data_IF_893443893409
#
_entry.id   IF_893443893409
#
_cell.length_a   1.000
_cell.length_b   1.000
_cell.length_c   1.000
_cell.angle_alpha   90.00
_cell.angle_beta   90.00
_cell.angle_gamma   90.00
#
_symmetry.space_group_name_H-M   'P 1'
#
loop_
_entity.id
_entity.type
_entity.pdbx_description
1 polymer ?
#
# COMPACT_ATOMS: atom_id res chain seq x y z
N UNK A 1 6.51 10.10 39.65
CA UNK A 1 7.37 9.84 38.63
C UNK A 1 7.14 8.32 38.17
N UNK A 2 7.44 7.32 39.27
CA UNK A 2 7.41 6.52 38.92
C UNK A 2 5.97 5.63 38.33
N UNK A 3 4.45 5.99 38.52
CA UNK A 3 3.22 5.61 38.25
C UNK A 3 3.40 6.22 36.91
N UNK A 4 3.77 7.42 35.97
CA UNK A 4 4.12 7.97 34.69
C UNK A 4 4.81 7.02 34.17
N UNK A 5 6.09 6.59 34.26
CA UNK A 5 7.15 5.54 34.03
C UNK A 5 6.40 4.20 33.64
N UNK A 6 5.46 3.58 34.75
CA UNK A 6 4.36 2.31 34.67
C UNK A 6 3.56 2.68 33.06
N UNK A 7 2.94 3.84 33.26
CA UNK A 7 1.80 3.52 32.52
C UNK A 7 2.61 4.11 30.48
N UNK A 8 3.35 4.31 30.77
CA UNK A 8 4.49 4.57 29.40
C UNK A 8 4.64 3.31 29.00
N UNK A 9 5.29 2.87 30.03
CA UNK A 9 5.71 1.12 29.57
C UNK A 9 4.34 0.28 29.29
N UNK A 10 3.70 0.35 30.07
CA UNK A 10 2.29 -0.12 29.43
C UNK A 10 1.96 0.31 28.04
N UNK A 11 1.74 1.26 27.75
CA UNK A 11 1.22 1.76 26.49
C UNK A 11 2.25 1.41 25.49
N UNK A 12 3.45 1.53 25.57
CA UNK A 12 4.47 0.47 25.16
C UNK A 12 4.30 -0.98 24.33
N UNK A 13 4.13 -1.15 25.75
CA UNK A 13 3.92 -2.88 25.88
C UNK A 13 2.79 -3.28 24.85
N UNK A 14 1.49 -2.57 25.54
CA UNK A 14 0.39 -2.77 24.20
C UNK A 14 0.42 -2.41 22.58
N UNK A 15 0.82 -1.45 22.40
CA UNK A 15 1.40 -1.36 21.08
C UNK A 15 1.90 -2.29 20.25
N UNK A 16 2.54 -3.08 21.23
CA UNK A 16 3.76 -4.29 20.65
C UNK A 16 2.66 -5.44 20.40
N UNK A 17 1.36 -5.99 20.87
CA UNK A 17 0.27 -6.63 21.17
C UNK A 17 -0.22 -7.20 20.12
N UNK A 18 0.30 -7.84 19.45
CA UNK A 18 -0.36 -8.40 17.90
C UNK A 18 0.17 -7.87 16.73
N UNK A 19 0.79 -7.79 16.03
CA UNK A 19 1.44 -7.65 14.96
C UNK A 19 0.98 -9.24 13.80
N UNK A 20 0.10 -9.37 13.79
CA UNK A 20 -0.16 -10.74 12.72
C UNK A 20 0.80 -10.40 11.60
N UNK A 21 2.22 -10.83 10.98
CA UNK A 21 2.43 -10.11 10.00
C UNK A 21 1.80 -11.77 8.98
N UNK A 22 1.34 -11.07 8.12
CA UNK A 22 0.81 -11.75 6.78
C UNK A 22 1.71 -12.39 6.09
N UNK A 23 2.28 -13.25 5.38
CA UNK A 23 3.26 -13.42 4.24
C UNK A 23 2.58 -12.31 3.50
N UNK A 24 3.16 -11.06 3.14
CA UNK A 24 3.49 -10.40 2.09
C UNK A 24 3.68 -10.78 0.79
N UNK A 25 2.59 -10.96 -0.39
CA UNK A 25 3.29 -11.25 -1.52
C UNK A 25 4.50 -10.18 -1.80
N UNK A 26 5.38 -11.04 -2.76
CA UNK A 26 6.96 -10.25 -3.29
C UNK A 26 5.91 -9.06 -4.11
N UNK A 27 6.73 -7.93 -4.08
CA UNK A 27 6.22 -6.60 -5.09
C UNK A 27 6.20 -7.30 -6.67
N UNK A 28 6.62 -8.34 -6.59
CA UNK A 28 6.42 -8.80 -7.93
C UNK A 28 4.91 -9.17 -8.32
N UNK A 29 4.67 -10.24 -7.55
CA UNK A 29 3.43 -10.61 -7.03
C UNK A 29 2.04 -9.80 -6.88
N UNK A 30 2.41 -8.44 -6.10
CA UNK A 30 1.59 -7.74 -5.73
C UNK A 30 1.11 -6.80 -6.71
N UNK A 31 1.94 -6.76 -7.90
CA UNK A 31 2.23 -5.11 -8.57
C UNK A 31 2.22 -6.11 -10.39
N UNK A 32 1.86 -7.43 -10.35
CA UNK A 32 1.47 -8.06 -11.60
C UNK A 32 1.14 -7.02 -12.62
N UNK A 33 0.50 -6.34 -12.29
CA UNK A 33 -0.33 -5.20 -13.60
C UNK A 33 0.87 -4.63 -13.85
N UNK A 34 2.03 -4.27 -13.32
CA UNK A 34 2.30 -2.61 -13.52
C UNK A 34 3.80 -3.62 -14.88
N UNK A 35 3.99 -2.81 -15.78
CA UNK A 35 5.42 -3.16 -16.89
C UNK A 35 6.49 -3.01 -16.07
N UNK A 36 6.79 -2.58 -14.54
CA UNK A 36 8.25 -2.37 -14.49
C UNK A 36 7.68 -2.79 -13.00
N UNK A 37 8.61 -2.97 -11.87
CA UNK A 37 8.59 -2.50 -10.56
C UNK A 37 7.69 -1.89 -10.06
N UNK A 38 6.89 -1.29 -8.77
CA UNK A 38 6.43 0.00 -8.25
C UNK A 38 7.24 0.92 -7.97
N UNK A 39 8.85 0.41 -7.64
CA UNK A 39 9.70 1.52 -7.32
C UNK A 39 10.38 2.14 -8.32
N UNK A 40 9.77 2.09 -9.41
CA UNK A 40 10.42 2.81 -11.22
C UNK A 40 9.34 3.81 -11.12
N UNK A 41 8.49 3.44 -10.77
CA UNK A 41 7.16 4.56 -10.79
C UNK A 41 7.81 5.61 -9.93
N UNK A 42 7.64 7.03 -9.99
CA UNK A 42 8.42 8.26 -9.73
C UNK A 42 8.05 8.64 -7.83
N UNK A 43 6.29 8.46 -8.23
CA UNK A 43 5.80 8.42 -6.69
C UNK A 43 5.59 6.90 -6.21
N UNK A 44 6.06 5.83 -6.26
CA UNK A 44 5.74 4.40 -6.08
C UNK A 44 4.45 3.96 -5.80
N UNK A 45 4.01 4.02 -7.15
CA UNK A 45 2.51 3.99 -7.39
C UNK A 45 1.22 4.83 -5.91
N UNK A 46 1.60 6.04 -6.14
CA UNK A 46 0.86 7.00 -5.01
C UNK A 46 1.10 6.35 -3.73
N UNK A 47 2.09 6.31 -3.15
CA UNK A 47 2.55 6.00 -2.04
C UNK A 47 2.43 4.61 -1.61
N UNK A 48 1.92 3.33 -2.40
CA UNK A 48 1.90 2.02 -1.92
C UNK A 48 2.76 1.49 -1.73
N UNK A 49 3.64 1.45 -2.37
CA UNK A 49 5.07 1.01 -2.49
C UNK A 49 6.09 1.41 -1.68
N UNK A 50 6.35 3.28 -1.81
CA UNK A 50 6.79 4.06 -1.07
C UNK A 50 6.11 5.22 0.04
N UNK A 51 5.25 5.27 1.10
CA UNK A 51 4.97 6.31 1.50
C UNK A 51 5.58 7.77 1.40
N UNK A 52 6.50 7.96 1.81
CA UNK A 52 7.61 9.12 1.99
C UNK A 52 7.34 9.53 0.27
N UNK A 53 7.07 9.16 -1.01
CA UNK A 53 7.35 9.78 -2.14
C UNK A 53 5.93 10.58 -2.41
N UNK A 54 5.24 10.29 -1.30
CA UNK A 54 3.99 11.64 -1.08
C UNK A 54 3.65 12.56 -0.60
N UNK A 55 4.90 13.14 -0.13
CA UNK A 55 5.54 13.93 0.39
C UNK A 55 6.10 15.37 -1.34
N UNK A 56 6.18 14.28 -1.88
CA UNK A 56 6.48 14.79 -3.27
C UNK A 56 5.72 15.04 -4.45
N UNK A 57 4.77 14.55 -4.41
CA UNK A 57 3.35 14.69 -5.15
C UNK A 57 3.07 15.90 -4.79
N UNK A 58 3.01 16.61 -6.38
CA UNK A 58 2.55 18.26 -6.35
C UNK A 58 0.88 18.01 -6.66
N UNK A 59 0.60 17.53 -7.09
CA UNK A 59 -1.04 17.39 -7.77
C UNK A 59 -1.69 16.44 -7.06
N UNK A 60 -3.06 16.05 -7.17
CA UNK A 60 -3.83 14.95 -6.62
C UNK A 60 -3.48 14.48 -8.72
N UNK A 61 -3.62 12.97 -7.85
CA UNK A 61 -3.54 12.39 -9.12
C UNK A 61 -4.27 10.82 -8.82
N UNK A 62 -4.86 9.88 -9.79
CA UNK A 62 -5.57 8.76 -9.51
C UNK A 62 -4.64 8.09 -10.93
N UNK A 63 -4.67 7.03 -10.26
CA UNK A 63 -4.13 5.72 -11.71
C UNK A 63 -5.01 4.30 -11.63
N UNK A 64 -5.49 3.90 -12.31
CA UNK A 64 -6.02 2.38 -13.01
C UNK A 64 -5.57 1.56 -13.80
N UNK A 65 -4.89 0.57 -13.09
CA UNK A 65 -4.22 -0.40 -13.80
C UNK A 65 -5.08 -1.99 -13.92
N UNK A 66 -4.88 -2.75 -15.17
CA UNK A 66 -5.68 -3.57 -15.33
C UNK A 66 -4.86 -4.73 -16.19
N UNK A 67 -4.96 -6.12 -15.83
CA UNK A 67 -3.90 -6.95 -16.67
C UNK A 67 -5.67 -7.69 -17.17
N UNK A 68 -5.20 -8.03 -18.61
CA UNK A 68 -5.66 -9.22 -19.30
C UNK A 68 -4.98 -10.61 -19.03
N UNK A 69 -5.31 -11.28 -19.31
CA UNK A 69 -4.93 -13.08 -19.42
C UNK A 69 -4.42 -13.13 -20.78
N UNK A 70 -3.10 -13.65 -21.06
CA UNK A 70 -2.99 -14.18 -22.62
C UNK A 70 -4.06 -15.28 -23.13
N UNK A 71 -4.14 -14.72 -23.55
CA UNK A 71 -5.66 -15.50 -25.21
C UNK A 71 -6.90 -15.63 -24.36
N UNK A 72 -7.26 -14.53 -23.46
CA UNK A 72 -8.56 -13.98 -23.45
C UNK A 72 -8.80 -12.66 -23.03
N UNK A 73 -8.89 -11.58 -23.98
CA UNK A 73 -9.01 -10.37 -24.25
C UNK A 73 -10.45 -9.64 -23.07
N UNK A 74 -11.17 -10.89 -22.77
CA UNK A 74 -12.72 -10.43 -22.34
C UNK A 74 -12.43 -10.53 -20.30
N UNK A 75 -11.62 -11.15 -19.92
CA UNK A 75 -11.78 -11.18 -18.60
C UNK A 75 -10.49 -10.55 -17.74
N UNK A 76 -11.03 -9.49 -17.06
CA UNK A 76 -10.02 -8.83 -16.35
C UNK A 76 -9.53 -9.95 -14.41
N UNK A 77 -8.71 -10.17 -14.70
CA UNK A 77 -8.62 -11.12 -13.59
C UNK A 77 -7.96 -10.11 -12.27
N UNK A 78 -6.82 -9.43 -12.41
CA UNK A 78 -6.09 -8.21 -11.75
C UNK A 78 -6.80 -6.80 -12.16
N UNK A 79 -6.87 -5.78 -10.87
CA UNK A 79 -6.92 -4.38 -11.03
C UNK A 79 -6.20 -3.68 -10.60
N UNK A 80 -6.06 -2.83 -10.06
CA UNK A 80 -5.73 -1.41 -9.06
C UNK A 80 -6.02 -0.01 -9.67
N UNK A 81 -6.70 0.16 -8.31
CA UNK A 81 -6.56 1.77 -8.53
C UNK A 81 -5.68 2.32 -7.35
N UNK A 82 -5.13 3.45 -7.35
CA UNK A 82 -4.28 4.62 -6.77
C UNK A 82 -4.84 5.70 -6.95
N UNK A 83 -4.89 6.21 -5.79
CA UNK A 83 -5.17 7.93 -5.54
C UNK A 83 -4.57 8.29 -4.74
N UNK A 84 -3.80 9.33 -5.13
CA UNK A 84 -2.78 10.33 -4.37
C UNK A 84 -3.14 11.95 -4.12
N UNK A 85 -3.15 12.84 -3.12
CA UNK A 85 -2.35 13.68 -3.05
C UNK A 85 -1.59 14.19 -2.34
N UNK A 86 -1.32 15.32 -2.18
CA UNK A 86 -0.08 15.50 -1.28
C UNK A 86 0.18 15.35 0.45
N UNK A 87 0.83 14.31 0.77
CA UNK A 87 1.03 13.29 1.39
C UNK A 87 0.67 13.06 1.86
N UNK A 88 -0.74 12.48 1.09
CA UNK A 88 -1.69 11.43 1.12
C UNK A 88 -1.97 10.17 0.04
N UNK A 89 -2.32 9.39 0.57
CA UNK A 89 -2.24 8.40 -0.96
C UNK A 89 -3.72 6.81 -0.39
N UNK A 90 -3.95 6.54 -1.37
CA UNK A 90 -5.17 5.78 -1.00
C UNK A 90 -4.71 4.50 -2.24
N UNK A 91 -4.69 3.29 -1.75
CA UNK A 91 -4.96 1.90 -3.11
C UNK A 91 -5.07 1.12 -2.73
N UNK A 92 -6.19 0.72 -3.70
CA UNK A 92 -6.78 -0.75 -3.90
C UNK A 92 -6.47 -1.60 -4.80
N UNK A 93 -6.27 -2.89 -4.84
CA UNK A 93 -5.57 -3.90 -5.62
C UNK A 93 -6.49 -5.05 -5.35
N UNK A 94 -7.22 -5.64 -6.52
CA UNK A 94 -7.28 -6.85 -6.65
C UNK A 94 -6.89 -7.79 -7.22
N UNK A 95 -6.73 -9.39 -6.48
CA UNK A 95 -6.20 -10.56 -6.82
C UNK A 95 -7.09 -11.45 -7.04
N UNK A 96 -7.48 -12.02 -8.54
CA UNK A 96 -8.25 -13.09 -8.62
C UNK A 96 -7.21 -14.25 -9.68
N UNK A 97 -6.99 -15.18 -8.75
CA UNK A 97 -6.43 -16.46 -9.62
C UNK A 97 -7.81 -17.53 -8.98
N UNK A 98 -7.29 -18.88 -9.93
CA UNK A 98 -8.12 -20.08 -10.15
C UNK A 98 -8.41 -20.47 -8.76
N UNK A 99 -7.33 -20.30 -7.62
CA UNK A 99 -7.34 -20.76 -6.37
C UNK A 99 -7.79 -19.53 -4.99
N UNK A 100 -7.82 -18.49 -5.38
CA UNK A 100 -7.90 -17.36 -4.13
C UNK A 100 -8.13 -16.59 -5.11
N UNK A 101 -9.06 -15.74 -4.61
CA UNK A 101 -9.62 -13.87 -4.92
C UNK A 101 -9.97 -13.43 -3.61
N UNK A 102 -8.76 -12.23 -3.11
CA UNK A 102 -8.72 -11.11 -2.14
C UNK A 102 -8.44 -9.98 -3.01
N UNK A 103 -9.11 -8.74 -2.05
CA UNK A 103 -9.03 -7.22 -2.34
C UNK A 103 -7.78 -7.01 -1.56
N UNK A 104 -6.91 -6.33 -1.54
CA UNK A 104 -5.74 -5.48 -0.64
C UNK A 104 -6.25 -3.88 -0.78
N UNK A 105 -5.97 -3.17 0.32
CA UNK A 105 -6.35 -2.03 0.52
C UNK A 105 -5.18 -1.12 1.21
N UNK A 106 -5.05 0.09 1.05
CA UNK A 106 -3.50 0.78 1.41
C UNK A 106 -3.87 2.30 1.83
N UNK A 107 -3.74 2.94 2.96
CA UNK A 107 -3.46 3.88 3.13
C UNK A 107 -2.27 4.51 3.48
N UNK A 108 -1.57 5.59 2.93
CA UNK A 108 -0.61 6.18 3.31
C UNK A 108 -0.15 7.24 3.44
N UNK A 109 0.49 7.86 4.80
CA UNK A 109 0.91 9.30 4.53
C UNK A 109 2.61 9.36 4.73
N UNK A 110 2.59 10.70 3.99
CA UNK A 110 3.89 11.35 3.35
C UNK A 110 4.21 12.54 3.62
N UNK A 111 5.29 12.53 4.54
CA UNK A 111 6.04 13.90 5.28
C UNK A 111 7.29 14.43 4.89
N UNK A 112 7.54 15.51 4.80
CA UNK A 112 8.92 15.57 4.61
C UNK A 112 8.87 17.51 4.41
N UNK A 113 10.85 17.82 4.48
CA UNK A 113 10.88 18.79 4.36
C UNK A 113 12.15 19.10 3.13
N UNK A 114 11.96 19.61 1.84
CA UNK A 114 13.21 19.92 1.21
C UNK A 114 13.22 18.56 0.26
N UNK A 115 14.56 18.39 -0.09
CA UNK A 115 15.03 16.75 0.06
C UNK A 115 14.77 15.71 0.92
N UNK A 116 14.36 15.85 2.06
CA UNK A 116 14.15 14.73 3.01
C UNK A 116 12.46 14.25 3.68
N UNK A 117 12.35 13.32 3.18
CA UNK A 117 10.64 12.51 3.44
C UNK A 117 10.42 11.57 3.97
N UNK A 118 9.51 11.05 5.03
CA UNK A 118 9.71 9.92 5.84
C UNK A 118 7.99 9.34 5.42
N UNK A 119 7.27 8.88 5.66
CA UNK A 119 6.55 8.22 5.50
C UNK A 119 5.60 6.74 6.24
N UNK A 120 4.25 6.67 6.54
CA UNK A 120 4.11 5.45 7.19
C UNK A 120 2.92 4.95 6.14
N UNK A 121 2.49 3.70 5.56
CA UNK A 121 1.16 3.24 5.23
C UNK A 121 1.06 1.69 6.47
N UNK A 122 -0.60 1.91 6.01
CA UNK A 122 -1.10 0.91 6.88
C UNK A 122 -1.91 0.12 5.67
N UNK A 123 -1.82 -1.57 5.70
CA UNK A 123 -2.27 -2.33 4.51
C UNK A 123 -3.22 -3.50 5.27
N UNK A 124 -4.18 -3.84 4.90
CA UNK A 124 -5.10 -4.62 5.01
C UNK A 124 -5.29 -5.60 3.61
N UNK A 125 -6.11 -6.96 3.71
CA UNK A 125 -6.60 -7.51 2.90
C UNK A 125 -8.06 -8.12 3.13
N UNK A 126 -9.19 -8.43 2.39
CA UNK A 126 -9.99 -8.99 2.55
C UNK A 126 -10.34 -9.69 1.84
N UNK A 127 -10.76 -11.05 2.18
CA UNK A 127 -10.64 -12.36 0.94
C UNK A 127 -12.55 -12.40 0.69
N UNK A 128 -12.43 -12.34 -0.71
CA UNK A 128 -13.63 -12.70 -0.87
C UNK A 128 -14.28 -14.33 -0.91
N UNK A 129 -14.86 -14.55 0.54
CA UNK A 129 -15.98 -15.84 0.73
C UNK A 129 -16.91 -15.96 -0.41
#
# INVERSE_FOLDING_TARGET
MKKIQVAVYAILVFMTASVTVGQALSSYERFDFLNAPPSVFQEGALGTANPANLYFLKNPESRFNWTMERGDNRTIRNWSFHGGLHGFGFGMIRHRSDKYSFNDYQLSLGFGRGSNAFGIGYAWHTDKN
#
